data_IF_465285278794
#
_entry.id   IF_465285278794
#
_cell.length_a   1.000
_cell.length_b   1.000
_cell.length_c   1.000
_cell.angle_alpha   90.00
_cell.angle_beta   90.00
_cell.angle_gamma   90.00
#
_symmetry.space_group_name_H-M   'P 1'
#
loop_
_entity.id
_entity.type
_entity.pdbx_description
1 polymer ?
#
# COMPACT_ATOMS: atom_id res chain seq x y z
N UNK A 1 -12.43 -6.60 -15.57
CA UNK A 1 -11.75 -5.59 -14.92
C UNK A 1 -10.50 -6.02 -14.31
N UNK A 2 -9.66 -5.57 -14.19
CA UNK A 2 -8.62 -5.92 -13.26
C UNK A 2 -8.07 -4.58 -12.61
N UNK A 3 -8.23 -4.11 -11.16
CA UNK A 3 -8.06 -3.38 -10.50
C UNK A 3 -6.85 -3.51 -9.35
N UNK A 4 -5.94 -2.22 -9.42
CA UNK A 4 -4.70 -2.36 -8.29
C UNK A 4 -4.88 -1.38 -7.93
N UNK A 5 -5.03 -1.81 -6.65
CA UNK A 5 -5.15 -0.58 -5.53
C UNK A 5 -3.54 -0.27 -5.03
N UNK A 6 -3.16 1.17 -5.20
CA UNK A 6 -2.00 1.52 -4.57
C UNK A 6 -1.88 2.27 -3.61
N UNK A 7 -0.82 2.70 -3.04
CA UNK A 7 -1.09 3.82 -1.98
C UNK A 7 0.32 4.97 -2.24
N UNK A 8 0.24 5.76 -1.87
CA UNK A 8 1.14 6.95 -2.18
C UNK A 8 2.71 6.72 -1.46
N UNK A 9 3.67 6.90 -1.78
CA UNK A 9 4.72 7.05 -1.25
C UNK A 9 4.67 7.95 -0.08
N UNK A 10 4.79 7.48 1.37
CA UNK A 10 4.95 8.46 2.14
C UNK A 10 5.79 9.61 2.41
N UNK A 11 6.44 10.82 2.74
CA UNK A 11 7.45 11.39 3.07
C UNK A 11 8.52 10.98 4.09
N UNK A 12 7.47 10.20 4.87
CA UNK A 12 8.21 9.41 6.17
C UNK A 12 9.13 8.13 5.84
N UNK A 13 9.25 7.89 4.36
CA UNK A 13 9.50 6.11 4.08
C UNK A 13 11.17 5.92 4.06
N UNK A 14 11.90 7.21 4.78
CA UNK A 14 12.67 7.14 5.14
C UNK A 14 13.24 6.71 6.66
N UNK A 15 11.90 6.61 7.52
CA UNK A 15 11.66 5.91 8.85
C UNK A 15 10.74 4.79 8.81
N UNK A 16 11.26 3.86 7.53
CA UNK A 16 10.29 2.64 7.31
C UNK A 16 10.50 1.71 8.46
N UNK A 17 9.85 0.92 8.80
CA UNK A 17 10.13 -0.37 9.30
C UNK A 17 11.37 -1.42 8.86
N UNK A 18 12.33 -1.72 9.31
CA UNK A 18 13.09 -2.75 8.75
C UNK A 18 13.14 -4.02 9.52
N UNK A 19 13.07 -5.06 8.72
CA UNK A 19 13.34 -6.51 9.27
C UNK A 19 14.78 -7.24 8.76
N UNK A 20 15.83 -7.18 9.54
CA UNK A 20 17.03 -8.26 10.14
C UNK A 20 18.29 -7.15 8.66
N UNK A 21 18.12 -5.75 8.25
CA UNK A 21 18.56 -4.67 7.46
C UNK A 21 18.89 -3.73 8.17
N UNK A 22 20.58 -3.51 7.80
CA UNK A 22 20.68 -1.79 8.60
C UNK A 22 20.04 -1.04 7.53
N UNK A 23 19.94 0.35 7.92
CA UNK A 23 19.34 1.43 7.61
C UNK A 23 20.31 1.94 6.72
N UNK A 24 19.77 2.29 5.55
CA UNK A 24 20.67 2.85 4.36
C UNK A 24 19.69 4.05 4.02
N UNK A 25 19.78 5.35 3.53
CA UNK A 25 19.54 6.46 2.89
C UNK A 25 18.45 6.17 1.72
N UNK A 26 17.10 6.22 1.87
CA UNK A 26 15.82 6.34 0.79
C UNK A 26 16.26 7.69 0.51
N UNK A 27 16.41 7.81 -0.97
CA UNK A 27 15.71 9.15 -2.10
C UNK A 27 14.37 8.87 -1.80
N UNK A 28 13.85 9.75 -1.19
CA UNK A 28 12.35 9.87 -1.23
C UNK A 28 11.84 10.34 -2.39
N UNK A 29 12.45 11.11 -3.52
CA UNK A 29 11.72 11.60 -5.16
C UNK A 29 11.86 10.88 -6.19
N UNK A 30 13.77 9.47 -5.70
CA UNK A 30 13.69 8.45 -6.79
C UNK A 30 12.60 7.45 -6.26
N UNK A 31 12.50 7.18 -5.16
CA UNK A 31 10.84 6.28 -4.45
C UNK A 31 10.04 6.19 -5.22
N UNK A 32 9.25 8.05 -5.00
CA UNK A 32 8.27 8.56 -5.65
C UNK A 32 7.99 8.34 -7.13
N UNK A 33 9.73 8.86 -7.69
CA UNK A 33 9.62 8.43 -9.27
C UNK A 33 9.40 7.05 -9.85
N UNK A 34 9.61 6.18 -9.10
CA UNK A 34 10.00 4.45 -9.09
C UNK A 34 8.18 4.39 -9.00
N UNK A 35 7.73 4.55 -8.11
CA UNK A 35 6.80 4.20 -7.38
C UNK A 35 5.57 4.75 -8.67
N UNK A 36 5.37 5.66 -9.05
CA UNK A 36 4.94 6.00 -10.76
C UNK A 36 5.34 5.28 -11.60
N UNK A 37 6.62 5.13 -11.42
CA UNK A 37 6.72 3.70 -13.37
C UNK A 37 6.32 2.77 -12.68
N UNK A 38 6.26 2.22 -11.65
CA UNK A 38 4.80 0.84 -10.95
C UNK A 38 3.97 0.95 -11.62
N UNK A 39 3.13 2.04 -11.53
CA UNK A 39 2.02 1.82 -11.57
C UNK A 39 1.46 2.02 -13.14
N UNK A 40 2.27 2.90 -14.09
CA UNK A 40 2.35 3.12 -15.30
C UNK A 40 2.45 1.89 -16.12
N UNK A 41 3.32 1.15 -15.22
CA UNK A 41 3.65 -0.90 -15.32
C UNK A 41 2.53 -1.10 -15.45
N UNK A 42 1.49 -1.56 -14.35
CA UNK A 42 0.05 -2.10 -13.83
C UNK A 42 -1.03 -1.29 -15.17
N UNK A 43 -1.20 0.04 -15.25
CA UNK A 43 -2.08 0.35 -16.26
C UNK A 43 -1.73 -0.39 -17.55
N UNK A 44 -0.36 -0.44 -18.10
CA UNK A 44 0.20 -0.99 -19.22
C UNK A 44 -0.41 -2.13 -18.86
N UNK A 45 -0.06 -2.52 -18.48
CA UNK A 45 -0.79 -4.42 -18.28
C UNK A 45 -2.16 -4.43 -18.22
N UNK A 46 -3.17 -3.44 -18.46
CA UNK A 46 -4.59 -3.83 -18.82
C UNK A 46 -5.24 -3.59 -16.87
N UNK A 47 -4.55 -3.20 -16.01
CA UNK A 47 -5.30 -2.68 -14.76
C UNK A 47 -5.76 -1.39 -14.68
N UNK A 48 -6.80 -1.25 -14.06
CA UNK A 48 -7.55 0.56 -13.52
C UNK A 48 -6.62 0.49 -12.17
N UNK A 49 -5.83 1.42 -12.34
CA UNK A 49 -4.79 1.75 -10.74
C UNK A 49 -5.93 2.66 -10.08
N UNK A 50 -6.04 2.27 -9.14
CA UNK A 50 -6.85 3.06 -7.95
C UNK A 50 -5.48 3.67 -6.85
N UNK A 51 -4.91 5.03 -7.06
CA UNK A 51 -3.89 5.34 -6.08
C UNK A 51 -4.72 5.83 -4.88
N UNK A 52 -4.50 4.92 -3.54
CA UNK A 52 -4.73 5.76 -2.63
C UNK A 52 -3.92 7.00 -1.89
N UNK A 53 -4.69 7.65 -1.12
CA UNK A 53 -3.56 8.65 -0.64
C UNK A 53 -2.80 8.67 0.93
N UNK A 54 -1.98 8.66 0.76
CA UNK A 54 -0.92 8.74 2.39
C UNK A 54 -0.65 10.03 3.07
N UNK A 55 -0.28 9.68 4.48
CA UNK A 55 -0.26 10.51 5.67
C UNK A 55 1.59 10.44 5.82
N UNK A 56 2.34 11.51 6.13
CA UNK A 56 3.30 11.62 6.41
C UNK A 56 3.90 11.16 8.04
N UNK A 57 2.50 10.34 8.71
CA UNK A 57 2.73 9.55 9.76
C UNK A 57 2.48 7.91 9.65
N UNK A 58 2.53 7.68 8.52
CA UNK A 58 2.29 6.19 7.67
C UNK A 58 3.86 5.51 6.80
N UNK A 59 4.75 5.55 7.74
CA UNK A 59 5.99 5.20 7.02
C UNK A 59 5.85 4.37 5.78
N UNK A 60 4.92 3.44 5.96
CA UNK A 60 5.35 1.93 5.30
C UNK A 60 4.01 1.64 4.96
N UNK A 61 3.46 3.25 4.78
CA UNK A 61 1.51 2.83 3.87
C UNK A 61 1.85 2.43 2.34
N UNK A 62 2.99 2.54 1.90
CA UNK A 62 3.01 1.90 0.20
C UNK A 62 3.09 0.56 0.44
N UNK A 63 3.15 -0.32 1.13
CA UNK A 63 3.36 -1.67 0.98
C UNK A 63 2.19 -2.46 1.52
N UNK A 64 0.82 -1.49 0.47
CA UNK A 64 -0.27 -1.95 1.08
C UNK A 64 -0.53 -3.09 0.80
N UNK A 65 0.17 -4.55 0.50
CA UNK A 65 -0.15 -6.09 0.67
C UNK A 65 -0.59 -6.26 2.18
N UNK A 66 0.28 -6.25 2.81
CA UNK A 66 0.17 -6.32 4.17
C UNK A 66 -0.86 -5.75 4.68
N UNK A 67 -2.04 -5.57 4.72
CA UNK A 67 -2.79 -4.98 4.78
C UNK A 67 -4.30 -5.48 4.57
N UNK A 68 -4.27 -6.06 3.60
CA UNK A 68 -5.25 -6.91 3.15
C UNK A 68 -5.01 -8.17 2.47
N UNK A 69 -5.80 -9.40 2.01
CA UNK A 69 -5.33 -10.36 1.28
C UNK A 69 -7.15 -10.29 0.61
N UNK A 70 -6.89 -10.15 -0.87
CA UNK A 70 -7.71 -9.96 -1.97
C UNK A 70 -8.52 -11.67 -2.37
N UNK A 71 -9.39 -12.19 -1.89
CA UNK A 71 -9.40 -13.62 -2.65
C UNK A 71 -10.56 -12.71 -4.24
N UNK A 72 -11.34 -14.19 -5.31
CA UNK A 72 -11.93 -13.77 -5.43
C UNK A 72 -13.97 -13.57 -5.52
N UNK A 73 -14.15 -13.80 -4.50
CA UNK A 73 -15.03 -13.90 -3.59
C UNK A 73 -15.13 -12.96 -2.79
N UNK A 74 -14.18 -12.54 -1.84
CA UNK A 74 -13.83 -12.14 -0.17
C UNK A 74 -12.68 -10.85 -0.58
N UNK A 75 -12.78 -10.46 0.40
CA UNK A 75 -11.45 -9.60 1.24
C UNK A 75 -10.82 -9.56 2.77
N UNK A 76 -9.80 -10.36 3.15
CA UNK A 76 -9.64 -10.33 4.39
C UNK A 76 -8.67 -9.18 4.95
N UNK A 77 -9.04 -8.79 5.23
CA UNK A 77 -8.31 -7.29 6.42
C UNK A 77 -7.57 -7.71 7.39
N UNK A 78 -6.25 -7.54 7.29
CA UNK A 78 -5.18 -8.18 8.28
C UNK A 78 -5.52 -7.36 9.24
N UNK A 79 -4.64 -8.12 10.63
CA UNK A 79 -4.04 -6.77 11.58
C UNK A 79 -2.01 -7.05 11.95
N UNK A 80 -1.73 -6.33 10.74
CA UNK A 80 -0.39 -5.67 10.73
C UNK A 80 0.41 -5.99 11.84
N UNK A 81 1.98 -6.95 11.78
CA UNK A 81 2.34 -7.31 13.10
C UNK A 81 3.05 -6.05 13.85
N UNK A 82 3.90 -4.90 13.40
CA UNK A 82 3.61 -4.07 13.29
C UNK A 82 3.39 -2.47 13.90
N UNK A 83 3.22 -2.46 15.07
CA UNK A 83 2.00 -1.64 15.85
C UNK A 83 1.59 -0.09 14.98
N UNK A 84 2.89 0.30 14.00
CA UNK A 84 2.86 1.64 13.01
C UNK A 84 1.73 1.48 12.16
N UNK A 85 1.98 0.09 11.88
CA UNK A 85 1.22 -0.06 10.76
C UNK A 85 -0.17 -0.25 10.90
N UNK A 86 -1.01 -0.39 11.93
CA UNK A 86 -2.21 -1.12 12.37
C UNK A 86 -3.00 0.40 12.11
N UNK A 87 -2.72 1.57 12.10
CA UNK A 87 -3.22 2.40 11.07
C UNK A 87 -3.55 2.70 9.78
N UNK A 88 -3.07 1.69 9.31
CA UNK A 88 -2.66 2.15 8.05
C UNK A 88 -4.50 1.17 6.91
N UNK A 89 -5.08 0.28 8.28
CA UNK A 89 -6.16 -0.62 7.72
C UNK A 89 -7.10 -0.24 7.04
N UNK A 90 -7.95 1.14 7.78
CA UNK A 90 -9.42 1.56 7.94
C UNK A 90 -9.07 2.06 6.66
N UNK A 91 -8.51 2.91 5.55
CA UNK A 91 -8.25 3.05 4.26
C UNK A 91 -8.42 1.98 3.19
N UNK A 92 -7.63 1.33 3.42
CA UNK A 92 -7.70 -0.04 2.64
C UNK A 92 -8.86 -0.47 2.74
N UNK A 93 -9.43 -0.95 3.94
CA UNK A 93 -10.79 -1.59 4.08
C UNK A 93 -11.88 -0.71 3.49
N UNK A 94 -11.88 0.82 3.68
CA UNK A 94 -13.09 1.55 2.98
C UNK A 94 -12.91 1.34 1.29
N UNK A 95 -11.49 1.72 0.43
CA UNK A 95 -11.41 1.01 -0.62
C UNK A 95 -11.87 -0.31 -0.96
N UNK A 96 -11.79 -1.65 -0.22
CA UNK A 96 -11.75 -2.49 -0.74
C UNK A 96 -13.58 -2.82 -0.75
N UNK A 97 -14.18 -2.13 0.09
CA UNK A 97 -15.76 -2.20 0.38
C UNK A 97 -16.64 -2.11 -1.31
N UNK A 98 -16.16 -0.94 -1.83
CA UNK A 98 -16.92 -1.18 -3.57
C UNK A 98 -16.39 -2.20 -4.53
N UNK A 99 -15.51 -3.37 -4.33
CA UNK A 99 -15.02 -4.53 -4.82
C UNK A 99 -15.35 -5.86 -4.41
N UNK A 100 -15.57 -6.14 -3.09
CA UNK A 100 -15.39 -7.07 -2.02
C UNK A 100 -16.12 -7.03 -0.55
N UNK A 101 -17.04 -8.18 -0.56
CA UNK A 101 -17.22 -8.55 1.26
C UNK A 101 -16.09 -8.27 1.86
N UNK A 102 -16.17 -7.77 2.95
CA UNK A 102 -14.52 -7.67 4.06
C UNK A 102 -15.44 -8.75 5.05
N UNK A 103 -14.08 -9.40 5.85
CA UNK A 103 -13.56 -9.91 6.68
C UNK A 103 -12.57 -9.51 7.48
N UNK A 104 -12.48 -9.54 8.69
CA UNK A 104 -11.61 -9.17 9.35
C UNK A 104 -10.91 -10.65 10.94
#
# INVERSE_FOLDING_TARGET
>A
MLIAITREISPSIVRCELTHQPRVAIDFELARAQHTQYEQCLATAGCVVERLHTTADLADSVFIEDIALVLAELAVVTRPGAESRRRETPVVAQALEKYRTLHH
#
